data_IF_943076721119
#
_entry.id   IF_943076721119
#
_cell.length_a   1.000
_cell.length_b   1.000
_cell.length_c   1.000
_cell.angle_alpha   90.00
_cell.angle_beta   90.00
_cell.angle_gamma   90.00
#
_symmetry.space_group_name_H-M   'P 1'
#
loop_
_entity.id
_entity.type
_entity.pdbx_description
1 polymer ?
#
# COMPACT_ATOMS: atom_id res chain seq x y z
N UNK A 1 -5.16 -15.10 13.39
CA UNK A 1 -6.05 -14.35 13.64
C UNK A 1 -5.17 -12.67 13.72
N UNK A 2 -5.31 -11.63 13.31
CA UNK A 2 -4.90 -10.20 13.01
C UNK A 2 -5.31 -9.50 14.39
N UNK A 3 -4.60 -9.05 15.74
CA UNK A 3 -5.22 -7.97 16.35
C UNK A 3 -4.67 -7.10 15.96
N UNK A 4 -5.70 -5.48 15.81
CA UNK A 4 -5.44 -4.31 15.83
C UNK A 4 -5.24 -3.60 16.88
N UNK A 5 -3.98 -3.20 17.25
CA UNK A 5 -3.46 -2.11 18.24
C UNK A 5 -3.91 -1.06 18.04
N UNK A 6 -5.21 -0.75 18.64
CA UNK A 6 -5.39 1.37 18.35
C UNK A 6 -6.20 1.20 20.08
N UNK A 7 -5.28 2.29 20.80
CA UNK A 7 -5.89 2.26 22.28
C UNK A 7 -7.53 3.03 22.38
N UNK A 8 -7.78 1.91 23.37
CA UNK A 8 -9.35 2.78 23.29
C UNK A 8 -9.54 4.43 23.89
N UNK A 9 -9.89 5.59 22.81
CA UNK A 9 -10.19 6.81 23.06
C UNK A 9 -9.54 7.41 21.82
N UNK A 10 -8.63 6.86 20.98
CA UNK A 10 -8.04 6.90 19.69
C UNK A 10 -9.48 7.56 18.80
N UNK A 11 -9.70 9.37 18.56
CA UNK A 11 -10.40 9.76 17.62
C UNK A 11 -9.86 10.35 16.62
N UNK A 12 -9.49 9.48 15.46
CA UNK A 12 -9.28 9.02 14.05
C UNK A 12 -10.99 9.36 13.83
N UNK A 13 -10.88 10.90 13.19
CA UNK A 13 -11.87 11.53 12.36
C UNK A 13 -11.81 10.37 11.25
N UNK A 14 -12.78 9.24 11.02
CA UNK A 14 -12.58 8.27 9.76
C UNK A 14 -12.96 8.94 8.64
N UNK A 15 -12.08 10.04 8.21
CA UNK A 15 -13.27 10.28 6.70
C UNK A 15 -13.02 9.24 5.55
N UNK A 16 -12.36 8.01 6.02
CA UNK A 16 -12.47 7.04 4.94
C UNK A 16 -13.49 6.39 5.13
N UNK A 17 -14.28 6.07 3.65
CA UNK A 17 -15.45 4.95 4.11
C UNK A 17 -14.62 3.59 5.06
N UNK A 18 -15.46 3.64 5.54
CA UNK A 18 -15.34 2.11 6.48
C UNK A 18 -14.78 0.95 5.68
N UNK A 19 -14.78 0.75 4.45
CA UNK A 19 -14.31 -0.43 3.72
C UNK A 19 -12.81 -0.12 3.01
N UNK A 20 -12.18 0.97 3.29
CA UNK A 20 -10.52 0.95 2.49
C UNK A 20 -10.12 0.47 3.81
N UNK A 21 -9.05 -0.79 3.58
CA UNK A 21 -7.98 -1.06 4.25
C UNK A 21 -6.84 -1.55 4.11
N UNK A 22 -5.98 -1.62 4.75
CA UNK A 22 -4.20 -1.00 4.47
C UNK A 22 -4.15 -2.56 3.55
N UNK A 23 -5.10 -3.35 2.84
CA UNK A 23 -4.85 -4.62 2.18
C UNK A 23 -5.52 -3.77 0.94
N UNK A 24 -6.91 -2.84 1.24
CA UNK A 24 -7.58 -2.39 0.03
C UNK A 24 -6.10 -1.61 -1.44
N UNK A 25 -5.41 -0.85 -0.09
CA UNK A 25 -4.27 0.03 -0.34
C UNK A 25 -3.20 -0.54 -1.16
N UNK A 26 -2.66 -1.84 -0.48
CA UNK A 26 -1.59 -2.62 -0.59
C UNK A 26 -1.84 -3.12 -1.94
N UNK A 27 -3.16 -3.63 -2.56
CA UNK A 27 -3.34 -4.22 -3.40
C UNK A 27 -3.78 -3.45 -4.58
N UNK A 28 -4.14 -1.99 -4.67
CA UNK A 28 -3.95 -0.75 -5.73
C UNK A 28 -2.56 -1.10 -6.09
N UNK A 29 -1.93 -0.92 -5.04
CA UNK A 29 0.08 -1.10 -5.52
C UNK A 29 0.61 -2.00 -6.39
N UNK A 30 0.43 -3.17 -6.16
CA UNK A 30 0.28 -4.40 -6.77
C UNK A 30 -0.73 -4.41 -8.06
N UNK A 31 -1.31 -4.26 -8.41
CA UNK A 31 -2.30 -4.18 -9.46
C UNK A 31 -2.31 -3.34 -10.56
N UNK A 32 -1.46 -2.31 -10.11
CA UNK A 32 -0.86 -1.42 -10.93
C UNK A 32 0.52 -1.50 -11.15
N UNK A 33 1.30 -2.90 -10.70
CA UNK A 33 2.57 -3.36 -10.94
C UNK A 33 3.59 -2.03 -10.16
N UNK A 34 3.25 -1.01 -9.70
CA UNK A 34 3.61 -0.13 -8.43
C UNK A 34 5.10 -0.65 -7.66
N UNK A 35 4.54 -1.90 -7.18
CA UNK A 35 5.28 -2.32 -6.16
C UNK A 35 5.27 -4.13 -6.20
N UNK A 36 6.38 -4.78 -5.89
CA UNK A 36 6.34 -6.11 -5.89
C UNK A 36 6.44 -6.46 -4.07
N UNK A 37 6.39 -7.64 -3.36
CA UNK A 37 5.60 -7.97 -1.98
C UNK A 37 6.92 -8.84 -1.62
N UNK A 38 7.49 -9.19 -1.07
CA UNK A 38 8.07 -10.23 -0.17
C UNK A 38 8.55 -10.25 0.78
N UNK A 39 7.11 -11.03 1.68
CA UNK A 39 6.83 -11.05 3.03
C UNK A 39 8.13 -12.41 3.49
N UNK A 40 9.06 -11.88 4.85
CA UNK A 40 9.48 -12.78 5.29
C UNK A 40 8.92 -13.39 6.71
N UNK A 41 8.47 -14.62 6.23
CA UNK A 41 8.02 -14.84 7.64
C UNK A 41 9.00 -16.35 8.68
N UNK A 42 8.89 -16.09 10.12
CA UNK A 42 9.32 -16.47 11.09
C UNK A 42 9.48 -18.14 10.59
N UNK A 43 10.78 -18.49 10.55
CA UNK A 43 11.17 -20.12 10.46
C UNK A 43 10.63 -21.10 11.73
N UNK A 44 10.42 -20.46 13.08
CA UNK A 44 9.71 -21.36 13.71
C UNK A 44 8.13 -20.85 14.05
N UNK A 45 7.32 -19.90 13.12
CA UNK A 45 6.14 -19.62 13.58
C UNK A 45 5.53 -19.16 12.17
N UNK A 46 4.96 -20.15 11.21
CA UNK A 46 4.65 -20.04 10.20
C UNK A 46 3.39 -18.69 9.81
N UNK A 47 2.89 -18.69 10.78
CA UNK A 47 1.80 -17.54 10.86
C UNK A 47 2.58 -15.57 11.00
N UNK A 48 3.76 -15.97 11.78
CA UNK A 48 4.25 -14.30 12.21
C UNK A 48 5.25 -14.36 11.00
N UNK A 49 4.70 -12.89 10.20
CA UNK A 49 5.58 -11.92 9.21
C UNK A 49 6.10 -11.04 10.02
N UNK A 50 7.72 -11.19 10.17
CA UNK A 50 8.67 -10.33 10.50
C UNK A 50 8.86 -9.49 10.00
N UNK A 51 9.51 -9.45 8.59
CA UNK A 51 9.37 -7.93 7.63
C UNK A 51 8.80 -8.76 6.58
N UNK A 52 8.43 -7.43 5.76
CA UNK A 52 8.42 -7.60 4.51
C UNK A 52 9.22 -6.54 3.83
N UNK A 53 9.29 -7.16 2.42
CA UNK A 53 10.53 -6.26 1.61
C UNK A 53 9.71 -6.04 0.23
N UNK A 54 9.76 -4.56 0.69
CA UNK A 54 8.62 -4.19 -0.62
C UNK A 54 9.93 -3.29 -2.16
N UNK A 55 9.66 -3.80 -2.87
CA UNK A 55 10.41 -3.38 -4.24
C UNK A 55 9.60 -2.57 -5.21
N UNK A 56 9.79 -1.58 -5.18
CA UNK A 56 9.34 -0.02 -6.10
C UNK A 56 9.48 -0.35 -7.35
N UNK A 57 8.60 -0.31 -8.58
CA UNK A 57 9.71 -0.77 -9.60
C UNK A 57 9.03 1.09 -10.09
N UNK A 58 7.60 1.34 -10.08
CA UNK A 58 7.03 2.94 -10.17
C UNK A 58 6.21 3.40 -9.70
N UNK A 59 6.07 4.71 -10.09
CA UNK A 59 5.43 5.67 -9.56
C UNK A 59 4.53 5.70 -10.57
N UNK A 60 3.23 6.18 -10.53
CA UNK A 60 2.09 6.57 -11.81
C UNK A 60 1.99 8.23 -11.83
N UNK A 61 2.20 9.10 -12.54
CA UNK A 61 1.49 10.31 -12.84
C UNK A 61 0.59 10.83 -13.04
N UNK A 62 0.20 11.39 -13.28
CA UNK A 62 -1.55 12.13 -13.91
C UNK A 62 -1.57 11.50 -15.73
N UNK A 63 -0.47 11.87 -16.23
CA UNK A 63 0.13 11.20 -17.17
C UNK A 63 -0.01 9.78 -17.58
N UNK A 64 0.90 9.03 -17.02
CA UNK A 64 0.69 7.85 -17.05
C UNK A 64 -0.35 6.86 -16.64
N UNK A 65 -1.50 7.64 -15.98
CA UNK A 65 -2.81 7.38 -15.03
C UNK A 65 -3.64 6.72 -16.07
N UNK A 66 -3.55 7.76 -17.82
CA UNK A 66 -4.21 7.88 -19.00
C UNK A 66 -5.97 8.19 -19.19
N UNK A 67 -5.87 8.20 -18.25
CA UNK A 67 -7.31 8.63 -17.55
C UNK A 67 -8.08 9.80 -16.42
N UNK A 68 -8.79 10.69 -16.47
CA UNK A 68 -9.19 11.58 -16.14
C UNK A 68 -9.14 10.87 -13.74
N UNK A 69 -8.48 11.70 -13.28
CA UNK A 69 -8.35 11.31 -11.72
C UNK A 69 -9.24 11.00 -11.10
N UNK A 70 -10.51 11.55 -11.21
CA UNK A 70 -11.52 11.20 -10.87
C UNK A 70 -12.74 9.96 -11.12
N UNK A 71 -11.92 9.36 -12.23
CA UNK A 71 -12.61 8.30 -12.93
C UNK A 71 -12.24 7.02 -12.55
N UNK A 72 -12.83 6.05 -11.83
CA UNK A 72 -12.82 4.63 -11.50
C UNK A 72 -12.12 3.56 -12.54
N UNK A 73 -11.21 3.28 -11.73
CA UNK A 73 -10.84 1.55 -12.46
C UNK A 73 -11.46 0.46 -12.01
N UNK A 74 -11.51 -0.50 -12.64
CA UNK A 74 -11.79 -1.80 -11.59
C UNK A 74 -10.44 -2.30 -11.07
N UNK A 75 -10.41 -2.99 -10.22
CA UNK A 75 -8.93 -3.66 -10.40
C UNK A 75 -9.00 -5.17 -11.21
N UNK A 76 -7.74 -6.18 -11.71
CA UNK A 76 -7.67 -6.96 -12.43
C UNK A 76 -8.33 -8.28 -12.03
N UNK A 77 -7.75 -8.56 -10.52
CA UNK A 77 -8.55 -9.51 -9.87
C UNK A 77 -10.20 -9.55 -8.69
N UNK A 78 -10.74 -10.12 -8.75
CA UNK A 78 -11.75 -9.80 -7.73
C UNK A 78 -11.42 -9.27 -6.50
N UNK A 79 -12.01 -8.56 -6.12
CA UNK A 79 -11.76 -7.55 -4.50
C UNK A 79 -13.24 -6.84 -4.23
N UNK A 80 -13.24 -7.37 -2.79
CA UNK A 80 -14.67 -6.77 -2.04
C UNK A 80 -14.89 -5.54 -2.43
N UNK A 81 -14.05 -4.49 -2.57
CA UNK A 81 -14.16 -3.17 -3.12
C UNK A 81 -13.64 -3.28 -4.73
N UNK A 82 -14.23 -3.21 -5.72
CA UNK A 82 -13.92 -3.98 -6.51
C UNK A 82 -13.25 -2.56 -7.95
N UNK A 83 -13.27 -1.50 -6.96
CA UNK A 83 -13.01 0.07 -7.41
C UNK A 83 -12.38 0.73 -7.00
N UNK A 84 -11.19 1.48 -7.73
CA UNK A 84 -10.26 2.61 -7.05
C UNK A 84 -10.08 3.90 -8.32
N UNK A 85 -9.69 4.91 -7.62
CA UNK A 85 -9.21 6.01 -8.91
C UNK A 85 -7.60 6.45 -8.34
N UNK A 86 -7.72 7.47 -9.23
CA UNK A 86 -6.28 8.13 -9.04
C UNK A 86 -5.74 8.62 -7.42
N UNK A 87 -6.75 9.19 -6.44
CA UNK A 87 -6.43 9.44 -5.52
C UNK A 87 -6.36 8.54 -4.72
N UNK A 88 -7.29 7.77 -4.73
CA UNK A 88 -6.78 6.20 -4.09
C UNK A 88 -5.55 5.61 -4.41
N UNK A 89 -4.72 6.07 -5.60
CA UNK A 89 -2.99 5.27 -5.74
C UNK A 89 -2.24 5.99 -4.79
N UNK A 90 -2.39 7.36 -5.01
CA UNK A 90 -1.99 8.41 -4.16
C UNK A 90 -1.84 7.61 -2.83
N UNK A 91 -3.28 7.93 -2.11
CA UNK A 91 -3.29 7.15 -0.77
C UNK A 91 -2.61 6.10 -0.30
N UNK A 92 -2.32 5.21 -1.39
CA UNK A 92 -2.19 4.02 -1.46
C UNK A 92 -0.73 3.87 -0.73
N UNK A 93 0.31 4.56 -1.17
CA UNK A 93 1.72 4.99 -0.49
C UNK A 93 1.65 5.60 0.53
N UNK A 94 0.32 6.11 1.45
CA UNK A 94 0.02 5.94 3.11
C UNK A 94 0.01 5.17 3.77
N UNK A 95 -1.06 4.47 3.58
CA UNK A 95 -2.31 3.66 4.11
C UNK A 95 -1.61 1.83 3.36
N UNK A 96 -0.78 1.39 2.64
CA UNK A 96 -0.51 -0.16 2.30
C UNK A 96 0.42 -0.62 3.47
N UNK A 97 1.32 0.63 3.73
CA UNK A 97 2.18 0.04 4.71
C UNK A 97 1.60 0.23 6.22
N UNK A 98 0.65 0.08 7.09
CA UNK A 98 0.34 0.53 7.93
C UNK A 98 0.08 -1.27 8.87
N UNK A 99 0.84 -2.08 7.99
CA UNK A 99 0.13 -3.45 8.89
C UNK A 99 1.24 -3.63 10.17
N UNK A 100 0.93 -4.28 11.16
CA UNK A 100 1.85 -4.89 12.20
C UNK A 100 1.05 -5.95 12.51
N UNK A 101 2.46 -6.83 12.88
CA UNK A 101 2.25 -8.33 13.04
C UNK A 101 1.28 -8.71 14.63
N UNK A 102 1.50 -9.87 15.05
CA UNK A 102 1.13 -10.08 16.31
C UNK A 102 1.76 -9.59 17.59
N UNK A 103 2.95 -9.22 17.59
CA UNK A 103 4.26 -9.21 18.53
C UNK A 103 4.49 -7.64 18.29
N UNK A 104 3.87 -6.49 17.48
CA UNK A 104 3.90 -5.19 17.24
C UNK A 104 5.42 -5.00 17.00
N UNK A 105 6.19 -6.26 16.26
CA UNK A 105 7.68 -6.17 15.68
C UNK A 105 7.86 -6.06 14.34
N UNK A 106 6.97 -5.86 13.57
CA UNK A 106 7.07 -6.12 12.04
C UNK A 106 8.31 -4.70 11.63
N UNK A 107 8.91 -5.06 10.29
CA UNK A 107 9.49 -4.46 10.03
C UNK A 107 9.34 -4.12 8.12
N UNK A 108 9.13 -3.14 7.84
CA UNK A 108 9.29 -2.90 6.46
C UNK A 108 10.46 -2.36 5.93
N UNK A 109 11.28 -3.33 4.86
CA UNK A 109 12.00 -2.78 4.15
C UNK A 109 12.04 -2.62 2.86
N UNK A 110 12.23 -0.94 2.17
CA UNK A 110 12.27 -0.35 0.96
C UNK A 110 12.89 -0.48 0.05
N UNK A 111 12.77 -0.98 -0.94
CA UNK A 111 14.30 -0.74 -2.16
C UNK A 111 13.60 -0.51 -3.51
N UNK A 112 14.39 0.26 -3.83
CA UNK A 112 14.33 0.89 -5.57
C UNK A 112 14.44 -0.25 -6.50
N UNK A 113 13.79 -0.84 -7.32
CA UNK A 113 13.59 -2.19 -8.03
C UNK A 113 14.49 -1.51 -9.23
N UNK A 114 15.29 -2.67 -10.12
CA UNK A 114 16.37 -2.13 -11.25
C UNK A 114 15.48 -1.57 -12.57
N UNK A 115 14.06 -1.96 -11.94
CA UNK A 115 13.58 -1.16 -13.27
C UNK A 115 12.53 0.02 -12.69
N UNK A 116 12.77 0.52 -11.79
CA UNK A 116 12.23 2.31 -11.46
C UNK A 116 13.23 3.09 -12.10
N UNK A 117 12.69 3.87 -12.86
CA UNK A 117 12.70 5.36 -13.64
C UNK A 117 13.14 6.20 -12.33
N UNK A 118 14.83 6.10 -12.63
CA UNK A 118 15.63 7.08 -11.76
C UNK A 118 15.32 8.55 -12.17
N UNK A 119 15.37 8.59 -13.25
CA UNK A 119 15.34 10.06 -14.08
C UNK A 119 13.69 10.76 -13.70
N UNK A 120 12.89 10.03 -13.35
CA UNK A 120 11.39 10.29 -13.21
C UNK A 120 11.08 11.37 -12.02
N UNK A 121 10.64 12.62 -12.09
CA UNK A 121 10.87 13.63 -11.07
C UNK A 121 9.56 13.17 -10.14
N UNK A 122 10.12 13.06 -8.77
CA UNK A 122 9.59 12.15 -7.68
C UNK A 122 8.59 13.57 -7.30
N UNK A 123 7.53 13.45 -6.94
CA UNK A 123 6.14 14.28 -6.72
C UNK A 123 6.09 14.53 -5.26
N UNK A 124 5.81 15.43 -4.89
CA UNK A 124 5.80 16.24 -3.32
C UNK A 124 4.87 14.86 -2.40
N UNK A 125 3.86 14.40 -3.06
CA UNK A 125 2.82 13.45 -2.28
C UNK A 125 3.73 11.78 -2.17
N UNK A 126 4.49 11.70 -2.72
CA UNK A 126 5.68 10.73 -2.49
C UNK A 126 6.12 10.70 -1.69
N UNK A 127 6.95 12.17 -1.83
CA UNK A 127 8.10 12.02 -0.32
C UNK A 127 7.45 12.40 0.94
N UNK A 128 5.83 13.05 1.18
CA UNK A 128 5.19 13.22 2.18
C UNK A 128 5.01 11.67 3.21
N UNK A 129 5.45 10.92 2.28
CA UNK A 129 5.24 9.36 2.93
C UNK A 129 6.73 8.51 4.11
N UNK A 130 7.62 9.44 3.78
CA UNK A 130 8.97 8.67 4.70
C UNK A 130 9.05 9.41 5.31
#
# INVERSE_FOLDING_TARGET
ITKRVFYKGWHYYNNHPQKKTHIYYEYILVDTDSIKISPKIDPNNSELVTHTSIFIQKKLTISDWGQSPFTYKQFSSSFDLPIYNYFDYIYAWKHAFLFQNIEDRHSWFFCFDKTFNTKQIIPYWFIDMW
#
